data_IF_148868707884
#
_entry.id   IF_148868707884
#
_cell.length_a   1.000
_cell.length_b   1.000
_cell.length_c   1.000
_cell.angle_alpha   90.00
_cell.angle_beta   90.00
_cell.angle_gamma   90.00
#
_symmetry.space_group_name_H-M   'P 1'
#
loop_
_entity.id
_entity.type
_entity.pdbx_description
1 polymer ?
#
# COMPACT_ATOMS: atom_id res chain seq x y z
N UNK A 1 -12.15 8.40 -3.62
CA UNK A 1 -12.72 9.33 -4.48
C UNK A 1 -14.36 8.57 -5.09
N UNK A 2 -15.09 8.23 -5.16
CA UNK A 2 -16.23 7.45 -5.19
C UNK A 2 -17.12 8.02 -4.07
N UNK A 3 -17.30 8.18 -2.44
CA UNK A 3 -17.77 8.86 -1.66
C UNK A 3 -17.47 10.59 -1.81
N UNK A 4 -16.28 10.70 -2.51
CA UNK A 4 -15.95 12.31 -1.96
C UNK A 4 -16.84 13.00 -3.25
N UNK A 5 -17.03 12.63 -4.53
CA UNK A 5 -17.85 13.13 -5.36
C UNK A 5 -19.58 13.55 -5.01
N UNK A 6 -19.87 12.34 -4.32
CA UNK A 6 -21.31 12.19 -3.69
C UNK A 6 -21.53 13.41 -2.62
N UNK A 7 -20.46 14.51 -2.30
CA UNK A 7 -20.33 14.80 -0.89
C UNK A 7 -20.43 14.36 0.58
N UNK A 8 -20.09 12.90 0.33
CA UNK A 8 -19.93 12.23 1.46
C UNK A 8 -18.22 12.57 2.30
N UNK A 9 -18.45 13.03 3.51
CA UNK A 9 -17.07 12.65 4.38
C UNK A 9 -17.27 11.63 5.19
N UNK A 10 -15.81 10.40 5.11
CA UNK A 10 -15.50 9.27 5.63
C UNK A 10 -14.97 9.49 6.47
N UNK A 11 -15.31 8.48 7.57
CA UNK A 11 -14.28 8.42 8.43
C UNK A 11 -12.73 8.32 8.54
N UNK A 12 -12.55 7.82 7.46
CA UNK A 12 -10.99 8.02 6.80
C UNK A 12 -10.55 9.95 6.51
N UNK A 13 -11.58 10.13 5.98
CA UNK A 13 -10.90 11.86 5.70
C UNK A 13 -11.10 12.67 6.88
N UNK A 14 -11.84 12.24 8.11
CA UNK A 14 -11.90 12.93 9.35
C UNK A 14 -10.82 12.55 9.53
N UNK A 15 -10.25 11.13 10.06
CA UNK A 15 -8.79 10.69 10.32
C UNK A 15 -7.80 12.06 9.93
N UNK A 16 -7.33 11.71 8.42
CA UNK A 16 -6.59 12.64 7.45
C UNK A 16 -6.58 14.15 7.87
N UNK A 17 -7.96 14.52 7.99
CA UNK A 17 -8.41 16.01 8.35
C UNK A 17 -7.42 16.58 9.63
N UNK A 18 -7.71 15.65 10.95
CA UNK A 18 -7.61 15.81 12.10
C UNK A 18 -5.48 15.83 12.08
N UNK A 19 -5.04 14.94 10.95
CA UNK A 19 -3.41 14.50 10.92
C UNK A 19 -3.18 15.59 10.43
N UNK A 20 -3.76 16.48 9.51
CA UNK A 20 -3.04 17.28 8.96
C UNK A 20 -3.23 19.02 9.49
N UNK A 21 -4.13 18.97 10.37
CA UNK A 21 -4.66 20.39 10.67
C UNK A 21 -5.35 21.02 9.75
N UNK A 22 -6.23 20.19 9.24
CA UNK A 22 -7.95 20.93 8.17
C UNK A 22 -8.76 20.81 8.41
N UNK A 23 -9.74 20.96 7.82
CA UNK A 23 -11.28 20.85 7.68
C UNK A 23 -11.22 19.30 6.92
N UNK A 24 -12.55 18.81 7.28
CA UNK A 24 -12.61 17.28 6.50
C UNK A 24 -13.07 17.45 5.04
N UNK A 25 -13.83 18.79 5.06
CA UNK A 25 -14.58 19.49 3.85
C UNK A 25 -13.57 19.85 2.73
N UNK A 26 -12.57 19.86 3.60
CA UNK A 26 -10.96 20.35 2.45
C UNK A 26 -10.35 19.06 1.76
N UNK A 27 -9.99 18.40 3.03
CA UNK A 27 -10.09 16.99 2.37
C UNK A 27 -11.03 16.29 1.26
N UNK A 28 -11.99 16.23 1.98
CA UNK A 28 -13.44 15.73 0.81
C UNK A 28 -13.31 16.44 -0.92
N UNK A 29 -12.82 17.78 -0.85
CA UNK A 29 -12.58 18.69 -1.94
C UNK A 29 -11.26 18.42 -3.07
N UNK A 30 -10.46 17.90 -2.13
CA UNK A 30 -9.54 17.47 -3.30
C UNK A 30 -9.48 16.22 -3.39
N UNK A 31 -9.67 15.25 -2.91
CA UNK A 31 -10.10 13.98 -3.54
C UNK A 31 -11.47 14.18 -4.26
N UNK A 32 -12.59 14.76 -4.24
CA UNK A 32 -13.27 14.66 -5.48
C UNK A 32 -13.03 15.16 -6.81
N UNK A 33 -11.88 16.44 -6.38
CA UNK A 33 -10.80 16.84 -7.51
C UNK A 33 -10.09 15.79 -8.04
N UNK A 34 -9.64 14.53 -7.51
CA UNK A 34 -8.68 14.14 -8.30
C UNK A 34 -7.25 14.98 -7.69
N UNK A 35 -6.81 15.77 -6.45
CA UNK A 35 -5.59 16.38 -6.38
C UNK A 35 -5.02 15.65 -5.30
N UNK A 36 -5.79 15.16 -4.41
CA UNK A 36 -5.23 13.85 -3.14
C UNK A 36 -6.09 12.71 -3.57
N UNK A 37 -5.22 11.67 -2.28
CA UNK A 37 -5.64 10.16 -2.36
C UNK A 37 -5.92 10.01 -0.75
N UNK A 38 -6.37 9.35 -0.62
CA UNK A 38 -6.08 8.36 0.51
C UNK A 38 -6.12 6.57 0.37
N UNK A 39 -4.88 5.87 0.40
CA UNK A 39 -4.47 4.64 -0.35
C UNK A 39 -5.27 3.78 0.98
N UNK A 40 -6.36 3.25 1.14
CA UNK A 40 -6.82 2.66 2.62
C UNK A 40 -7.75 1.46 1.88
N UNK A 41 -6.84 0.35 1.56
CA UNK A 41 -8.15 -0.99 0.96
C UNK A 41 -8.42 -1.27 1.73
N UNK A 42 -9.89 -2.04 1.69
CA UNK A 42 -10.79 -2.31 3.06
C UNK A 42 -10.39 -3.59 3.85
N UNK A 43 -9.45 -4.29 3.07
CA UNK A 43 -8.65 -5.38 3.67
C UNK A 43 -7.19 -5.16 4.37
N UNK A 44 -7.20 -3.83 4.84
CA UNK A 44 -5.71 -3.22 5.48
C UNK A 44 -6.41 -2.58 6.72
N UNK A 45 -7.19 -3.29 7.68
CA UNK A 45 -7.75 -2.88 8.98
C UNK A 45 -6.89 -2.38 9.74
N UNK A 46 -5.68 -2.66 9.94
CA UNK A 46 -4.36 -2.50 10.31
C UNK A 46 -3.75 -0.72 10.16
N UNK A 47 -4.37 -0.31 9.19
CA UNK A 47 -3.97 1.27 8.71
C UNK A 47 -4.38 2.43 9.31
N UNK A 48 -3.49 2.80 9.50
CA UNK A 48 -3.44 4.31 10.04
C UNK A 48 -4.19 5.06 8.70
N UNK A 49 -5.14 6.12 8.49
CA UNK A 49 -5.38 6.58 7.15
C UNK A 49 -4.24 7.67 7.34
N UNK A 50 -3.81 7.87 5.86
CA UNK A 50 -2.71 8.82 5.42
C UNK A 50 -3.15 9.27 4.21
N UNK A 51 -3.01 10.66 3.98
CA UNK A 51 -3.32 11.74 2.46
C UNK A 51 -2.15 12.06 1.88
N UNK A 52 -2.17 11.86 0.39
CA UNK A 52 -1.44 12.18 -0.22
C UNK A 52 -1.81 12.79 -1.47
N UNK A 53 -1.48 13.99 -1.63
CA UNK A 53 -1.73 15.28 -2.78
C UNK A 53 -1.21 16.72 -2.28
N UNK A 54 -0.87 17.63 -3.16
CA UNK A 54 0.00 18.72 -2.95
C UNK A 54 -0.12 19.70 -1.85
N UNK A 55 -1.17 19.73 -1.97
CA UNK A 55 -1.69 20.89 -0.14
C UNK A 55 -1.96 20.35 0.66
N UNK A 56 -1.04 18.90 1.52
CA UNK A 56 -1.00 18.34 2.15
C UNK A 56 0.42 18.09 3.23
N UNK A 57 1.16 18.15 3.85
CA UNK A 57 2.52 17.38 4.21
C UNK A 57 3.31 16.63 3.16
N UNK A 58 4.48 16.81 3.09
CA UNK A 58 5.03 16.02 2.19
C UNK A 58 5.57 14.66 2.47
N UNK A 59 4.80 13.45 1.91
CA UNK A 59 4.69 12.14 1.99
C UNK A 59 6.02 11.73 1.56
N UNK A 60 6.62 10.64 2.33
CA UNK A 60 7.86 9.66 1.78
C UNK A 60 7.53 8.16 1.83
N UNK A 61 8.06 7.43 0.79
CA UNK A 61 7.70 6.12 0.67
C UNK A 61 9.36 5.60 1.45
N UNK A 62 9.45 4.22 1.86
CA UNK A 62 10.49 3.76 2.20
C UNK A 62 10.10 2.02 1.36
N UNK A 63 11.18 1.41 0.10
CA UNK A 63 10.97 0.28 -0.48
C UNK A 63 11.66 -0.02 0.44
N UNK A 64 10.86 -1.61 1.14
CA UNK A 64 11.94 -3.11 1.60
C UNK A 64 11.50 -3.90 0.31
N UNK A 65 11.71 -5.03 1.09
CA UNK A 65 11.76 -6.56 0.27
C UNK A 65 12.72 -7.53 0.43
N UNK A 66 12.27 -8.79 0.14
CA UNK A 66 13.40 -9.80 -0.05
C UNK A 66 13.62 -9.98 -1.53
N UNK A 67 14.78 -10.79 -1.53
CA UNK A 67 15.55 -10.75 -3.10
C UNK A 67 15.60 -12.37 -2.88
N UNK A 68 16.12 -13.17 -4.44
CA UNK A 68 16.55 -14.46 -4.31
C UNK A 68 17.53 -14.71 -4.01
N UNK A 69 18.62 -13.75 -3.60
CA UNK A 69 19.58 -14.08 -2.60
C UNK A 69 19.77 -13.48 -0.86
N UNK A 70 19.19 -13.46 -0.51
CA UNK A 70 18.74 -12.91 0.64
C UNK A 70 17.55 -11.92 1.47
N UNK A 71 17.26 -12.71 2.46
CA UNK A 71 16.30 -12.19 3.34
C UNK A 71 15.03 -13.13 3.78
N UNK A 72 14.91 -12.72 4.99
CA UNK A 72 14.01 -13.56 5.97
C UNK A 72 12.94 -12.69 6.29
N UNK A 73 11.27 -13.63 6.85
CA UNK A 73 10.54 -12.79 6.98
C UNK A 73 10.71 -11.86 8.22
N UNK A 74 11.05 -12.37 9.47
CA UNK A 74 11.81 -11.45 10.37
C UNK A 74 12.71 -9.78 10.15
N UNK A 75 13.79 -10.45 9.20
CA UNK A 75 14.41 -9.22 8.67
C UNK A 75 13.43 -8.02 7.74
N UNK A 76 12.59 -8.55 7.05
CA UNK A 76 11.19 -7.65 6.16
C UNK A 76 10.90 -6.75 7.40
N UNK A 77 10.03 -7.89 8.33
CA UNK A 77 9.57 -7.39 9.67
C UNK A 77 10.03 -6.09 10.37
N UNK A 78 11.59 -6.40 10.46
CA UNK A 78 12.71 -5.32 11.18
C UNK A 78 12.62 -4.07 10.59
N UNK A 79 12.94 -3.82 8.88
CA UNK A 79 13.10 -3.43 8.17
C UNK A 79 11.52 -2.31 7.66
N UNK A 80 10.30 -2.73 8.57
CA UNK A 80 8.97 -2.51 7.84
C UNK A 80 8.75 -1.36 9.78
N UNK A 81 9.67 -1.64 10.55
CA UNK A 81 9.09 -1.24 11.87
C UNK A 81 10.70 0.17 11.90
N UNK A 82 11.68 -0.18 11.42
CA UNK A 82 12.39 0.59 11.28
C UNK A 82 12.18 1.74 9.98
N UNK A 83 11.88 1.58 9.14
CA UNK A 83 11.22 2.30 8.14
C UNK A 83 9.91 4.00 8.59
N UNK A 84 9.07 2.88 9.54
CA UNK A 84 8.20 3.46 10.25
C UNK A 84 8.68 4.62 11.22
N UNK A 85 9.08 4.02 12.11
CA UNK A 85 9.86 4.16 13.23
C UNK A 85 10.63 5.98 12.59
N UNK A 86 11.27 5.99 11.81
CA UNK A 86 11.87 6.98 11.29
C UNK A 86 11.30 7.98 10.43
N UNK A 87 9.73 7.65 10.10
CA UNK A 87 9.09 8.79 9.13
C UNK A 87 8.43 7.96 8.07
N UNK A 88 8.68 6.95 7.69
CA UNK A 88 8.18 6.60 6.08
C UNK A 88 6.82 6.63 6.46
N UNK A 89 6.03 7.46 5.55
CA UNK A 89 4.33 7.63 5.39
C UNK A 89 4.01 6.66 4.60
N UNK A 90 4.49 6.00 3.87
CA UNK A 90 4.32 4.60 3.25
C UNK A 90 5.34 3.68 3.18
N UNK A 91 5.26 2.42 2.66
CA UNK A 91 6.19 1.22 2.27
C UNK A 91 5.89 0.38 1.36
N UNK A 92 6.62 0.48 0.24
CA UNK A 92 6.47 -0.70 -0.57
C UNK A 92 7.14 -1.80 -0.36
N UNK A 93 6.49 -3.26 -0.71
CA UNK A 93 6.77 -4.13 -0.57
C UNK A 93 7.33 -4.54 -2.38
N UNK A 94 9.18 -4.52 -2.39
CA UNK A 94 9.16 -4.69 -3.84
C UNK A 94 10.00 -6.39 -3.21
N UNK A 95 9.73 -7.44 -3.08
CA UNK A 95 10.68 -8.60 -2.82
C UNK A 95 10.01 -9.26 -4.02
N UNK A 96 10.86 -9.85 -4.75
CA UNK A 96 11.41 -10.40 -5.62
C UNK A 96 11.62 -12.09 -5.83
N UNK A 97 11.76 -12.87 -4.29
CA UNK A 97 12.46 -13.76 -3.87
C UNK A 97 11.22 -15.15 -4.01
N UNK A 98 11.95 -15.98 -3.41
CA UNK A 98 10.79 -16.90 -3.21
C UNK A 98 9.94 -16.63 -1.51
N UNK A 99 8.41 -17.44 -1.69
CA UNK A 99 7.61 -16.74 -0.60
C UNK A 99 7.31 -15.50 -0.22
N UNK A 100 6.85 -14.92 -1.45
CA UNK A 100 6.56 -13.36 -1.66
C UNK A 100 5.25 -13.51 -1.15
N UNK A 101 3.96 -14.12 -1.21
CA UNK A 101 3.22 -14.23 -0.76
C UNK A 101 3.24 -14.27 0.81
N UNK A 102 3.95 -15.25 1.35
CA UNK A 102 4.06 -15.29 3.07
C UNK A 102 4.29 -13.67 3.81
N UNK A 103 5.44 -13.38 2.68
CA UNK A 103 6.37 -12.19 3.53
C UNK A 103 5.10 -11.32 3.50
N UNK A 104 4.49 -10.74 2.23
CA UNK A 104 3.48 -9.58 2.36
C UNK A 104 2.35 -9.61 3.22
N UNK A 105 2.04 -10.56 3.06
CA UNK A 105 0.92 -11.24 4.34
C UNK A 105 1.32 -10.57 5.68
N UNK A 106 2.34 -11.28 6.19
CA UNK A 106 3.45 -10.62 7.63
C UNK A 106 3.30 -9.13 7.66
N UNK A 107 3.79 -8.72 6.72
CA UNK A 107 4.39 -7.33 6.23
C UNK A 107 2.97 -6.60 6.59
N UNK A 108 1.61 -6.97 5.85
CA UNK A 108 0.64 -6.01 5.76
C UNK A 108 -0.59 -5.94 7.22
N UNK A 109 -0.50 -7.44 7.71
CA UNK A 109 -0.65 -7.25 9.18
C UNK A 109 -0.36 -6.71 10.53
N UNK A 110 1.10 -6.27 9.88
CA UNK A 110 1.92 -5.34 10.76
C UNK A 110 2.20 -3.97 10.34
N UNK A 111 1.65 -3.58 9.72
CA UNK A 111 1.91 -2.56 8.92
C UNK A 111 0.76 -1.46 9.85
N UNK A 112 1.06 -0.22 10.13
CA UNK A 112 0.05 0.84 10.34
C UNK A 112 -0.06 1.86 9.07
N UNK A 113 1.02 1.51 8.37
CA UNK A 113 1.15 2.54 7.07
C UNK A 113 0.72 1.77 5.47
N UNK A 114 0.43 2.63 4.36
CA UNK A 114 -0.19 1.87 3.82
C UNK A 114 0.71 1.60 2.81
N UNK A 115 0.80 0.32 2.43
CA UNK A 115 1.40 -0.77 1.98
C UNK A 115 1.33 -0.82 0.47
N UNK A 116 2.30 -0.62 -0.59
CA UNK A 116 2.24 -0.36 -1.98
C UNK A 116 2.57 -1.84 -2.49
N UNK A 117 3.15 -2.06 -3.45
CA UNK A 117 3.43 -3.24 -4.37
C UNK A 117 3.55 -3.16 -5.86
N UNK A 118 4.34 -3.52 -6.48
CA UNK A 118 4.46 -3.70 -7.93
C UNK A 118 4.11 -5.37 -8.41
N UNK A 119 2.80 -5.33 -9.22
CA UNK A 119 2.06 -7.17 -8.87
C UNK A 119 2.85 -7.03 -9.93
N UNK A 120 3.82 -6.80 -11.13
CA UNK A 120 4.09 -7.46 -11.98
C UNK A 120 5.78 -8.63 -11.89
N UNK A 121 6.35 -8.30 -10.90
CA UNK A 121 6.93 -9.12 -10.26
C UNK A 121 6.94 -10.35 -9.77
N UNK A 122 5.41 -10.59 -8.87
CA UNK A 122 4.67 -11.59 -8.67
C UNK A 122 4.40 -12.28 -9.61
N UNK A 123 3.60 -11.87 -10.38
CA UNK A 123 2.60 -12.35 -12.00
C UNK A 123 4.53 -12.94 -12.71
N UNK A 124 5.25 -12.18 -12.58
CA UNK A 124 6.61 -12.89 -13.58
C UNK A 124 7.32 -14.22 -12.27
N UNK A 125 7.50 -14.45 -11.05
CA UNK A 125 7.49 -15.36 -10.32
C UNK A 125 6.44 -16.30 -10.83
N UNK A 126 5.69 -16.13 -11.24
CA UNK A 126 4.43 -17.12 -11.11
C UNK A 126 4.49 -17.77 -12.97
N UNK A 127 5.67 -17.71 -13.76
CA UNK A 127 6.26 -17.82 -14.96
C UNK A 127 7.49 -18.61 -15.18
N UNK A 128 8.07 -18.40 -13.90
CA UNK A 128 9.55 -18.56 -13.80
C UNK A 128 10.60 -17.79 -14.61
N UNK A 129 10.21 -16.67 -14.07
CA UNK A 129 10.55 -15.63 -14.92
C UNK A 129 10.73 -14.99 -16.12
N UNK A 130 10.13 -15.81 -16.77
CA UNK A 130 9.73 -15.65 -18.52
C UNK A 130 8.88 -14.75 -18.84
N UNK A 131 9.19 -13.80 -19.02
CA UNK A 131 8.07 -12.11 -19.51
C UNK A 131 7.86 -12.68 -21.07
N UNK A 132 7.68 -13.75 -21.68
CA UNK A 132 6.59 -13.87 -22.70
C UNK A 132 5.49 -14.61 -22.40
N UNK A 133 6.02 -15.67 -21.43
CA UNK A 133 4.83 -16.07 -20.40
C UNK A 133 3.77 -15.79 -20.01
N UNK A 134 3.68 -14.12 -19.75
CA UNK A 134 2.97 -13.76 -18.73
C UNK A 134 1.77 -13.26 -19.68
N UNK A 135 0.37 -13.42 -19.06
CA UNK A 135 -1.10 -13.14 -19.78
C UNK A 135 -1.37 -12.08 -19.01
N UNK A 136 -2.79 -11.52 -19.13
CA UNK A 136 -3.78 -11.06 -18.69
C UNK A 136 -4.11 -11.47 -17.68
N UNK A 137 -4.49 -13.01 -17.93
CA UNK A 137 -4.80 -14.08 -16.80
C UNK A 137 -3.95 -14.25 -15.85
N UNK A 138 -2.73 -14.04 -15.34
CA UNK A 138 -1.97 -14.35 -14.37
C UNK A 138 -1.40 -12.94 -13.77
N UNK A 139 -1.83 -11.94 -14.75
CA UNK A 139 -1.60 -10.31 -14.22
C UNK A 139 -2.99 -10.26 -13.42
N UNK A 140 -4.58 -10.23 -13.72
CA UNK A 140 -5.52 -10.73 -13.00
C UNK A 140 -5.64 -10.88 -11.95
N UNK A 141 -4.75 -12.77 -12.35
CA UNK A 141 -5.03 -13.56 -10.57
C UNK A 141 -4.24 -12.52 -9.58
N UNK A 142 -3.15 -12.56 -9.95
CA UNK A 142 -2.39 -11.68 -9.26
C UNK A 142 -3.16 -10.40 -8.68
N UNK A 143 -3.62 -9.47 -9.30
CA UNK A 143 -4.19 -8.60 -8.70
C UNK A 143 -5.08 -8.56 -7.96
N UNK A 144 -6.03 -9.43 -8.28
CA UNK A 144 -7.31 -10.31 -7.47
C UNK A 144 -5.99 -10.83 -5.75
N UNK A 145 -5.61 -11.41 -5.85
CA UNK A 145 -4.54 -11.96 -5.25
C UNK A 145 -4.08 -11.01 -3.49
N UNK A 146 -3.22 -9.38 -4.47
CA UNK A 146 -2.79 -8.61 -3.60
C UNK A 146 -3.96 -7.62 -2.92
N UNK A 147 -5.30 -8.12 -4.45
CA UNK A 147 -6.16 -7.00 -3.43
C UNK A 147 -7.38 -7.41 -2.27
N UNK A 148 -6.98 -8.78 -2.22
CA UNK A 148 -7.68 -9.76 -1.33
C UNK A 148 -7.07 -10.74 -0.43
N UNK A 149 -5.73 -9.86 0.30
CA UNK A 149 -4.73 -10.51 1.36
C UNK A 149 -5.51 -10.15 2.09
N UNK A 150 -6.28 -11.60 2.86
CA UNK A 150 -7.22 -11.20 3.99
C UNK A 150 -6.62 -12.48 4.87
N UNK A 151 -7.41 -11.93 6.47
CA UNK A 151 -7.13 -12.83 7.18
C UNK A 151 -7.80 -14.31 6.90
#
# INVERSE_FOLDING_TARGET
MHYAKQGIITKEMKFVAKREDVSPEYVRSEIARGRAIIPNNVNHPESEPMIIGKNFQVKINANIGNSAVSSSIEAEIEKLVWGIHWGADTIMDLSTGKNIHATREYLLRNSPVPVGTVPIYQALEKVDGSAKDLTWEIYRDTLIEQAETRR
#
